data_IF_246249537034
#
_entry.id   IF_246249537034
#
_cell.length_a   1.000
_cell.length_b   1.000
_cell.length_c   1.000
_cell.angle_alpha   90.00
_cell.angle_beta   90.00
_cell.angle_gamma   90.00
#
_symmetry.space_group_name_H-M   'P 1'
#
loop_
_entity.id
_entity.type
_entity.pdbx_description
1 polymer ?
#
# COMPACT_ATOMS: atom_id res chain seq x y z
N UNK A 1 2.91 30.36 25.58
CA UNK A 1 1.81 30.08 26.24
C UNK A 1 0.26 31.06 25.51
N UNK A 2 -0.83 30.48 25.31
CA UNK A 2 -1.55 31.07 24.44
C UNK A 2 -1.55 30.56 22.74
N UNK A 3 -3.29 30.73 22.64
CA UNK A 3 -3.51 30.41 21.12
C UNK A 3 -3.34 28.99 20.30
N UNK A 4 -4.24 28.05 20.61
CA UNK A 4 -5.66 27.94 20.58
C UNK A 4 -6.08 26.23 20.58
N UNK A 5 -6.85 26.17 21.77
CA UNK A 5 -7.82 24.85 21.73
C UNK A 5 -8.69 25.19 20.97
N UNK A 6 -8.35 24.59 19.47
CA UNK A 6 -9.79 24.49 18.71
C UNK A 6 -10.43 23.65 18.85
N UNK A 7 -11.86 23.99 19.43
CA UNK A 7 -13.05 23.56 19.43
C UNK A 7 -13.15 22.47 18.89
N UNK A 8 -13.50 21.51 19.08
CA UNK A 8 -13.23 20.06 18.69
C UNK A 8 -14.73 19.62 18.55
N UNK A 9 -14.94 20.29 16.87
CA UNK A 9 -16.50 20.14 16.44
C UNK A 9 -16.98 18.60 16.47
N UNK A 10 -18.28 18.34 16.85
CA UNK A 10 -18.88 17.30 17.38
C UNK A 10 -18.84 16.10 16.17
N UNK A 11 -18.98 16.61 14.80
CA UNK A 11 -18.53 15.56 13.84
C UNK A 11 -16.82 14.82 13.74
N UNK A 12 -16.22 15.44 13.98
CA UNK A 12 -14.64 14.62 14.27
C UNK A 12 -14.89 13.86 15.30
N UNK A 13 -15.22 13.92 16.13
CA UNK A 13 -15.56 12.89 17.53
C UNK A 13 -16.55 11.76 16.79
N UNK A 14 -17.39 11.81 16.49
CA UNK A 14 -18.66 10.49 15.66
C UNK A 14 -17.66 9.89 14.46
N UNK A 15 -16.68 10.84 13.80
CA UNK A 15 -15.86 10.13 13.03
C UNK A 15 -14.27 9.71 13.37
N UNK A 16 -13.96 9.90 14.53
CA UNK A 16 -13.00 8.96 15.59
C UNK A 16 -13.88 8.10 16.01
N UNK A 17 -14.94 7.75 16.23
CA UNK A 17 -15.53 6.49 17.02
C UNK A 17 -15.54 5.55 15.80
N UNK A 18 -16.18 5.78 14.36
CA UNK A 18 -15.97 5.01 13.24
C UNK A 18 -15.03 4.99 12.41
N UNK A 19 -13.92 5.62 12.98
CA UNK A 19 -12.07 5.25 12.50
C UNK A 19 -11.18 5.88 13.47
N UNK A 20 -11.08 4.88 14.33
CA UNK A 20 -10.41 5.00 15.64
C UNK A 20 -8.59 5.43 15.13
N UNK A 21 -8.19 4.83 14.07
CA UNK A 21 -7.17 4.58 13.46
C UNK A 21 -6.83 5.56 12.54
N UNK A 22 -7.31 6.67 11.89
CA UNK A 22 -7.49 8.12 10.89
C UNK A 22 -6.35 9.06 11.66
N UNK A 23 -5.16 9.02 10.84
CA UNK A 23 -4.10 10.12 11.22
C UNK A 23 -5.08 11.32 11.12
N UNK A 24 -4.18 12.15 12.58
CA UNK A 24 -4.24 13.53 12.55
C UNK A 24 -4.53 14.23 11.48
N UNK A 25 -3.08 14.15 10.29
CA UNK A 25 -2.81 14.96 9.47
C UNK A 25 -3.69 14.23 8.16
N UNK A 26 -4.61 15.14 7.79
CA UNK A 26 -5.32 14.68 6.22
C UNK A 26 -5.27 14.63 5.36
N UNK A 27 -3.72 15.54 5.02
CA UNK A 27 -2.83 14.97 3.46
C UNK A 27 -1.57 13.81 4.13
N UNK A 28 -1.38 13.41 5.27
CA UNK A 28 -0.71 12.01 5.61
C UNK A 28 -1.80 10.69 5.52
N UNK A 29 -2.88 11.40 6.02
CA UNK A 29 -4.64 10.17 5.66
C UNK A 29 -4.34 10.10 4.03
N UNK A 30 -4.62 10.86 3.26
CA UNK A 30 -4.49 10.82 1.80
C UNK A 30 -3.24 10.05 0.82
N UNK A 31 -1.98 10.16 1.79
CA UNK A 31 -1.29 9.77 1.29
C UNK A 31 -0.86 8.09 1.64
N UNK A 32 -1.54 7.56 2.61
CA UNK A 32 -1.96 6.28 2.80
C UNK A 32 -2.74 5.84 2.42
N UNK A 33 -3.72 6.33 1.88
CA UNK A 33 -4.72 5.92 1.23
C UNK A 33 -4.35 5.55 -0.37
N UNK A 34 -3.56 6.38 -0.80
CA UNK A 34 -3.12 6.22 -2.24
C UNK A 34 -2.15 5.20 -2.14
N UNK A 35 -1.37 5.34 -1.24
CA UNK A 35 -0.32 3.96 -1.04
C UNK A 35 -1.18 2.58 -0.75
N UNK A 36 -2.56 2.25 0.28
CA UNK A 36 -3.08 1.38 0.11
C UNK A 36 -3.63 0.76 -0.71
N UNK A 37 -3.81 1.72 -1.68
CA UNK A 37 -4.93 1.54 -2.86
C UNK A 37 -3.65 1.05 -3.72
N UNK A 38 -2.91 1.73 -4.05
CA UNK A 38 -1.47 0.81 -5.04
C UNK A 38 -1.26 -0.40 -4.55
N UNK A 39 -1.07 -0.29 -3.57
CA UNK A 39 -0.45 -2.33 -2.34
C UNK A 39 -1.51 -3.19 -2.47
N UNK A 40 -2.77 -2.67 -2.22
CA UNK A 40 -3.87 -3.47 -2.41
C UNK A 40 -4.61 -3.93 -4.02
N UNK A 41 -3.90 -2.88 -4.58
CA UNK A 41 -4.23 -3.38 -6.51
C UNK A 41 -3.71 -4.83 -6.65
N UNK A 42 -2.65 -5.26 -6.55
CA UNK A 42 -2.14 -7.03 -6.35
C UNK A 42 -2.93 -7.80 -5.62
N UNK A 43 -3.64 -6.94 -4.87
CA UNK A 43 -4.66 -8.45 -3.56
C UNK A 43 -5.82 -8.01 -4.49
N UNK A 44 -6.42 -7.20 -4.91
CA UNK A 44 -7.38 -7.30 -5.63
C UNK A 44 -7.71 -8.17 -6.69
N UNK A 45 -6.10 -8.00 -7.64
CA UNK A 45 -6.29 -9.05 -8.92
C UNK A 45 -6.13 -10.55 -8.19
N UNK A 46 -5.45 -10.85 -7.26
CA UNK A 46 -5.50 -12.12 -6.67
C UNK A 46 -7.12 -12.17 -6.24
N UNK A 47 -7.46 -12.02 -5.45
CA UNK A 47 -9.30 -11.47 -4.92
C UNK A 47 -9.93 -12.53 -6.56
N UNK A 48 -9.81 -11.44 -7.74
CA UNK A 48 -10.63 -11.59 -9.05
C UNK A 48 -9.88 -13.03 -9.91
N UNK A 49 -8.70 -13.23 -9.76
CA UNK A 49 -8.11 -14.40 -10.17
C UNK A 49 -8.56 -15.86 -9.50
N UNK A 50 -8.52 -15.18 -8.60
CA UNK A 50 -9.49 -16.74 -7.43
C UNK A 50 -10.42 -16.61 -8.01
N UNK A 51 -11.60 -15.84 -7.97
CA UNK A 51 -13.18 -16.22 -8.54
C UNK A 51 -12.90 -16.82 -9.89
N UNK A 52 -12.27 -15.82 -10.71
CA UNK A 52 -12.01 -16.92 -12.66
C UNK A 52 -11.80 -18.20 -12.12
N UNK A 53 -11.20 -18.60 -11.15
CA UNK A 53 -10.39 -20.39 -11.20
C UNK A 53 -11.81 -21.09 -10.77
N UNK A 54 -12.41 -20.26 -9.59
CA UNK A 54 -13.07 -20.68 -8.45
C UNK A 54 -14.72 -21.06 -9.61
N UNK A 55 -14.72 -20.54 -10.36
CA UNK A 55 -16.40 -20.13 -11.17
C UNK A 55 -15.72 -21.57 -12.44
N UNK A 56 -14.76 -21.26 -12.83
CA UNK A 56 -14.27 -22.16 -13.60
C UNK A 56 -14.55 -23.46 -13.16
N UNK A 57 -13.67 -23.78 -12.23
CA UNK A 57 -14.24 -25.51 -11.67
C UNK A 57 -15.32 -25.54 -11.17
N UNK A 58 -16.11 -24.86 -11.06
CA UNK A 58 -17.26 -25.23 -10.76
C UNK A 58 -18.27 -25.02 -11.81
N UNK A 59 -17.92 -24.36 -12.84
CA UNK A 59 -18.89 -24.64 -13.97
C UNK A 59 -18.31 -25.68 -14.79
N UNK A 60 -17.14 -26.31 -15.09
CA UNK A 60 -16.85 -27.53 -15.81
C UNK A 60 -17.13 -28.64 -14.52
N UNK A 61 -17.18 -28.72 -13.03
CA UNK A 61 -17.29 -29.74 -12.29
C UNK A 61 -18.97 -30.11 -12.73
N UNK A 62 -19.70 -28.82 -12.89
CA UNK A 62 -20.81 -29.08 -13.21
C UNK A 62 -21.22 -30.03 -14.33
N UNK A 63 -20.76 -29.01 -15.56
CA UNK A 63 -21.58 -29.78 -16.87
C UNK A 63 -20.29 -31.71 -16.99
N UNK A 64 -19.49 -31.73 -16.41
CA UNK A 64 -18.86 -32.93 -16.16
C UNK A 64 -19.92 -34.17 -15.67
N UNK A 65 -20.66 -33.73 -14.07
CA UNK A 65 -21.68 -34.44 -13.61
C UNK A 65 -22.64 -34.13 -14.10
N UNK A 66 -23.19 -33.19 -14.32
CA UNK A 66 -24.79 -33.76 -14.79
C UNK A 66 -25.32 -33.42 -16.88
N UNK A 67 -23.76 -33.63 -17.10
CA UNK A 67 -23.64 -34.08 -18.64
C UNK A 67 -25.19 -32.89 -19.82
N UNK A 68 -25.57 -31.91 -18.93
CA UNK A 68 -26.96 -31.31 -19.72
C UNK A 68 -26.50 -29.55 -19.04
N UNK A 69 -26.75 -28.71 -19.75
CA UNK A 69 -26.79 -26.93 -19.24
C UNK A 69 -28.01 -27.05 -18.50
N UNK A 70 -27.42 -27.10 -17.16
CA UNK A 70 -28.11 -26.60 -16.30
C UNK A 70 -28.23 -25.16 -15.61
N UNK A 71 -29.32 -24.36 -15.47
CA UNK A 71 -29.11 -23.19 -15.33
C UNK A 71 -28.32 -22.56 -14.03
N UNK A 72 -27.82 -23.28 -13.38
CA UNK A 72 -26.97 -23.04 -12.40
C UNK A 72 -24.95 -22.89 -13.18
N UNK A 73 -25.13 -23.97 -14.13
CA UNK A 73 -23.99 -24.24 -14.82
C UNK A 73 -23.51 -22.62 -15.42
N UNK A 74 -24.94 -22.37 -16.14
CA UNK A 74 -24.96 -21.09 -17.19
C UNK A 74 -24.54 -20.17 -16.81
N UNK A 75 -24.95 -19.80 -15.03
CA UNK A 75 -24.73 -19.00 -14.26
C UNK A 75 -23.09 -19.09 -14.05
N UNK A 76 -22.45 -19.79 -13.06
CA UNK A 76 -21.09 -19.94 -13.18
C UNK A 76 -20.32 -19.51 -14.21
N UNK A 77 -20.71 -20.22 -15.44
CA UNK A 77 -19.95 -19.93 -16.87
C UNK A 77 -20.18 -18.07 -17.05
N UNK A 78 -21.29 -17.76 -16.61
CA UNK A 78 -21.39 -16.25 -16.89
C UNK A 78 -20.37 -15.77 -15.78
N UNK A 79 -20.30 -15.87 -14.65
CA UNK A 79 -19.83 -15.27 -13.73
C UNK A 79 -17.93 -15.34 -14.18
N UNK A 80 -18.42 -16.60 -14.51
CA UNK A 80 -16.23 -16.57 -14.85
C UNK A 80 -15.98 -15.65 -15.72
N UNK A 81 -16.96 -15.40 -17.06
CA UNK A 81 -16.61 -14.86 -17.99
C UNK A 81 -16.38 -12.86 -17.76
N UNK A 82 -17.41 -12.73 -16.27
CA UNK A 82 -17.64 -11.77 -15.94
C UNK A 82 -16.53 -11.34 -15.04
N UNK A 83 -15.91 -12.27 -14.57
CA UNK A 83 -15.00 -11.87 -13.87
C UNK A 83 -13.44 -11.81 -14.57
N UNK A 84 -13.41 -12.64 -15.26
CA UNK A 84 -12.78 -12.49 -16.46
C UNK A 84 -12.46 -11.28 -17.41
N UNK A 85 -13.62 -10.30 -17.64
CA UNK A 85 -13.39 -9.16 -18.13
C UNK A 85 -13.01 -8.10 -17.06
N UNK A 86 -13.07 -8.46 -15.83
CA UNK A 86 -12.88 -7.88 -14.53
C UNK A 86 -11.67 -7.62 -14.25
N UNK A 87 -10.97 -8.96 -14.33
CA UNK A 87 -9.67 -9.31 -14.32
C UNK A 87 -8.87 -8.93 -15.81
N UNK A 88 -9.23 -8.49 -16.82
CA UNK A 88 -8.77 -8.11 -17.82
C UNK A 88 -8.28 -6.71 -17.67
N UNK A 89 -9.47 -5.80 -17.15
CA UNK A 89 -9.72 -4.63 -16.87
C UNK A 89 -8.79 -4.47 -15.66
N UNK A 90 -8.72 -4.91 -14.91
CA UNK A 90 -7.77 -4.56 -13.52
C UNK A 90 -5.99 -4.89 -14.44
N UNK A 91 -6.06 -5.45 -15.28
CA UNK A 91 -4.72 -5.50 -15.57
C UNK A 91 -4.41 -4.06 -17.07
N UNK A 92 -4.81 -3.83 -17.49
CA UNK A 92 -4.95 -2.54 -18.13
C UNK A 92 -4.17 -1.27 -17.55
N UNK A 93 -3.94 -0.75 -18.50
CA UNK A 93 -2.27 0.28 -17.90
C UNK A 93 -4.08 1.50 -18.06
N UNK A 94 -5.17 1.17 -18.18
CA UNK A 94 -6.02 2.49 -18.63
C UNK A 94 -6.82 2.86 -16.70
N UNK A 95 -6.05 2.01 -15.50
CA UNK A 95 -6.77 2.03 -14.22
C UNK A 95 -5.56 3.17 -13.84
N UNK A 96 -6.79 3.78 -13.48
CA UNK A 96 -6.52 5.04 -12.12
C UNK A 96 -6.88 4.68 -11.30
N UNK A 97 -6.27 5.69 -9.99
CA UNK A 97 -6.16 5.04 -8.32
C UNK A 97 -7.92 5.43 -8.01
N UNK A 98 -8.14 6.52 -8.90
CA UNK A 98 -9.64 6.64 -8.49
C UNK A 98 -10.70 5.63 -8.59
N UNK A 99 -10.43 4.78 -10.12
CA UNK A 99 -11.35 3.77 -10.44
C UNK A 99 -11.17 2.57 -9.53
N UNK A 100 -10.69 2.04 -9.02
CA UNK A 100 -9.98 1.48 -8.09
C UNK A 100 -10.89 0.76 -6.86
N UNK A 101 -11.57 1.70 -6.54
CA UNK A 101 -12.37 1.73 -5.05
C UNK A 101 -14.25 1.36 -5.60
N UNK A 102 -13.80 2.08 -7.12
CA UNK A 102 -15.52 1.95 -7.99
C UNK A 102 -15.36 -0.18 -8.39
N UNK A 103 -14.65 -0.50 -8.75
CA UNK A 103 -14.38 -1.97 -8.92
C UNK A 103 -14.49 -2.56 -7.94
N UNK A 104 -14.13 -2.30 -6.51
CA UNK A 104 -14.19 -2.69 -5.53
C UNK A 104 -15.48 -3.16 -5.17
N UNK A 105 -16.41 -1.81 -5.07
CA UNK A 105 -17.68 -2.11 -5.01
C UNK A 105 -18.07 -2.88 -6.30
N UNK A 106 -17.73 -3.02 -7.51
CA UNK A 106 -18.47 -3.90 -8.01
C UNK A 106 -18.11 -5.61 -7.99
N UNK A 107 -17.28 -5.50 -7.43
CA UNK A 107 -16.41 -6.66 -6.87
C UNK A 107 -17.55 -7.39 -6.17
N UNK A 108 -17.78 -6.95 -5.22
CA UNK A 108 -18.49 -7.26 -3.63
C UNK A 108 -20.00 -7.28 -4.43
N UNK A 109 -20.73 -6.77 -5.56
CA UNK A 109 -21.95 -6.53 -6.06
C UNK A 109 -21.70 -7.92 -7.19
N UNK A 110 -21.52 -8.27 -7.36
CA UNK A 110 -20.83 -9.88 -7.92
C UNK A 110 -20.64 -10.70 -7.03
N UNK A 111 -19.92 -10.65 -6.05
CA UNK A 111 -19.36 -11.77 -4.94
C UNK A 111 -20.95 -11.87 -4.50
N UNK A 112 -22.05 -11.48 -3.83
CA UNK A 112 -23.55 -11.41 -3.28
C UNK A 112 -24.25 -12.13 -4.26
N UNK A 113 -24.08 -11.50 -5.61
CA UNK A 113 -24.83 -12.13 -6.67
C UNK A 113 -24.31 -13.54 -6.73
N UNK A 114 -22.76 -14.15 -6.94
CA UNK A 114 -22.66 -15.06 -6.67
C UNK A 114 -23.11 -16.56 -5.55
N UNK A 115 -23.25 -15.42 -4.41
CA UNK A 115 -23.55 -16.32 -3.19
C UNK A 115 -25.26 -16.13 -3.09
N UNK A 116 -25.61 -15.02 -3.91
CA UNK A 116 -27.81 -15.72 -3.95
C UNK A 116 -27.83 -16.74 -4.62
N UNK A 117 -27.04 -16.99 -5.74
CA UNK A 117 -27.36 -18.60 -6.67
C UNK A 117 -26.95 -19.51 -6.30
N UNK A 118 -25.83 -19.59 -5.01
CA UNK A 118 -26.02 -20.80 -4.00
C UNK A 118 -27.20 -20.91 -2.90
N UNK A 119 -28.46 -20.26 -2.95
CA UNK A 119 -29.38 -19.86 -2.24
C UNK A 119 -30.13 -20.98 -2.90
N UNK A 120 -31.05 -21.89 -2.03
CA UNK A 120 -32.11 -22.35 -2.71
C UNK A 120 -33.13 -21.38 -3.10
N UNK A 121 -33.35 -22.06 -4.98
CA UNK A 121 -34.21 -21.43 -5.54
C UNK A 121 -35.53 -21.55 -5.09
N UNK A 122 -36.79 -20.51 -4.67
CA UNK A 122 -38.27 -20.08 -4.90
C UNK A 122 -38.87 -20.88 -5.57
N UNK A 123 -39.48 -22.02 -5.08
CA UNK A 123 -40.22 -23.29 -5.29
C UNK A 123 -41.13 -22.64 -7.02
N UNK A 124 -40.31 -23.18 -8.09
CA UNK A 124 -41.36 -22.69 -9.58
C UNK A 124 -41.17 -23.57 -10.35
N UNK A 125 -41.63 -24.95 -10.58
CA UNK A 125 -41.42 -25.48 -11.32
C UNK A 125 -40.79 -27.38 -11.24
N UNK A 126 -39.37 -27.55 -10.59
CA UNK A 126 -38.88 -28.54 -10.85
C UNK A 126 -39.16 -29.97 -9.31
N UNK A 127 -39.22 -30.90 -9.38
CA UNK A 127 -40.28 -31.39 -8.61
C UNK A 127 -39.09 -32.71 -7.67
N UNK A 128 -38.21 -32.58 -7.75
CA UNK A 128 -36.80 -33.27 -7.32
C UNK A 128 -35.93 -32.98 -5.99
N UNK A 129 -35.46 -31.61 -6.02
CA UNK A 129 -34.24 -31.19 -5.42
C UNK A 129 -34.98 -31.09 -3.73
N UNK A 130 -34.42 -31.88 -2.62
CA UNK A 130 -34.69 -31.47 -1.39
C UNK A 130 -33.34 -30.69 -1.17
N UNK A 131 -34.01 -29.23 -0.75
CA UNK A 131 -32.71 -28.28 -0.35
C UNK A 131 -32.83 -28.01 1.34
N UNK A 132 -31.48 -27.96 1.95
CA UNK A 132 -30.88 -28.33 3.09
C UNK A 132 -30.08 -26.70 3.62
N UNK A 133 -30.63 -26.24 4.84
CA UNK A 133 -29.88 -25.08 5.45
C UNK A 133 -29.15 -24.87 5.39
N UNK A 134 -28.00 -25.81 4.86
CA UNK A 134 -26.51 -25.98 4.75
C UNK A 134 -25.91 -25.64 3.32
N UNK A 135 -26.61 -25.44 2.44
CA UNK A 135 -26.42 -25.09 0.65
C UNK A 135 -26.40 -23.45 0.93
N UNK A 136 -24.88 -22.95 0.47
CA UNK A 136 -25.02 -21.68 0.34
C UNK A 136 -23.65 -21.22 1.43
N UNK A 137 -24.09 -22.08 2.45
CA UNK A 137 -23.14 -21.71 3.73
C UNK A 137 -21.19 -21.66 3.42
N UNK A 138 -21.29 -22.55 2.74
CA UNK A 138 -19.80 -22.06 2.46
C UNK A 138 -19.23 -21.03 1.22
N UNK A 139 -20.32 -20.92 0.54
CA UNK A 139 -20.05 -19.87 -0.18
C UNK A 139 -20.12 -18.43 0.09
N UNK A 140 -20.98 -18.32 1.53
CA UNK A 140 -21.08 -17.02 2.41
C UNK A 140 -19.89 -17.07 2.94
N UNK A 141 -19.50 -17.85 4.05
CA UNK A 141 -18.17 -18.06 4.37
C UNK A 141 -17.21 -17.50 4.01
N UNK A 142 -16.98 -17.51 2.68
CA UNK A 142 -15.77 -17.57 1.96
C UNK A 142 -15.70 -16.27 1.30
N UNK A 143 -16.83 -15.60 0.67
CA UNK A 143 -16.87 -14.39 0.17
C UNK A 143 -17.02 -13.31 1.39
N UNK A 144 -18.03 -13.70 2.36
CA UNK A 144 -17.32 -12.73 3.64
C UNK A 144 -15.90 -12.52 3.82
N UNK A 145 -15.35 -13.91 4.27
CA UNK A 145 -13.82 -13.89 4.54
C UNK A 145 -12.92 -12.93 3.96
N UNK A 146 -13.42 -13.39 2.52
CA UNK A 146 -12.15 -12.08 1.22
C UNK A 146 -12.93 -11.10 1.19
N UNK A 147 -13.91 -10.41 1.37
CA UNK A 147 -14.49 -9.10 1.35
C UNK A 147 -13.59 -8.85 2.80
N UNK A 148 -13.37 -9.08 3.52
CA UNK A 148 -12.80 -8.56 5.11
C UNK A 148 -10.64 -8.62 4.70
N UNK A 149 -10.53 -9.69 4.09
CA UNK A 149 -9.51 -9.75 4.47
C UNK A 149 -8.63 -9.64 3.42
N UNK A 150 -9.03 -9.35 1.74
CA UNK A 150 -7.99 -8.44 0.81
C UNK A 150 -8.79 -7.54 0.16
N UNK A 151 -10.12 -6.87 0.30
CA UNK A 151 -10.42 -6.00 -0.02
C UNK A 151 -9.97 -4.78 0.44
N UNK A 152 -9.49 -3.78 -0.31
CA UNK A 152 -9.49 -2.14 0.43
C UNK A 152 -10.41 -1.34 0.71
N UNK A 153 -11.35 -2.03 1.93
CA UNK A 153 -12.62 -1.49 2.20
C UNK A 153 -12.39 -0.73 3.56
N UNK A 154 -13.21 0.06 4.05
CA UNK A 154 -13.00 0.77 5.19
C UNK A 154 -14.18 -0.59 5.80
N UNK A 155 -13.31 -1.12 7.00
CA UNK A 155 -13.75 -1.56 7.87
C UNK A 155 -15.61 -1.91 7.89
N UNK A 156 -16.45 -0.86 8.19
CA UNK A 156 -17.68 -0.59 8.73
C UNK A 156 -18.23 -0.94 7.93
N UNK A 157 -18.20 -1.13 6.14
CA UNK A 157 -18.34 -1.29 4.80
C UNK A 157 -18.48 -3.20 4.87
N UNK A 158 -17.10 -3.17 4.97
CA UNK A 158 -17.32 -5.05 5.10
C UNK A 158 -17.91 -5.91 6.27
N UNK A 159 -18.06 -4.96 7.35
CA UNK A 159 -19.25 -5.45 8.26
C UNK A 159 -20.55 -5.61 8.16
N UNK A 160 -21.27 -4.13 7.32
CA UNK A 160 -21.99 -4.35 7.24
C UNK A 160 -22.23 -4.93 5.48
N UNK A 161 -21.77 -5.42 5.08
CA UNK A 161 -21.59 -6.47 3.85
C UNK A 161 -21.38 -8.00 4.44
N UNK A 162 -21.04 -8.28 4.86
CA UNK A 162 -20.96 -9.66 5.71
C UNK A 162 -21.94 -9.58 6.50
N UNK A 163 -22.66 -8.96 7.50
CA UNK A 163 -23.79 -8.95 8.20
C UNK A 163 -25.15 -9.01 7.35
N UNK A 164 -25.07 -8.25 6.52
CA UNK A 164 -26.31 -8.16 5.58
C UNK A 164 -26.57 -9.56 4.23
N UNK A 165 -25.34 -10.03 4.24
CA UNK A 165 -25.49 -11.47 3.46
C UNK A 165 -25.80 -12.68 4.01
N UNK A 166 -25.15 -12.47 5.65
CA UNK A 166 -25.03 -13.58 6.43
C UNK A 166 -26.84 -13.58 7.10
N UNK A 167 -27.12 -12.55 7.08
CA UNK A 167 -28.51 -12.30 6.92
C UNK A 167 -29.67 -12.72 6.11
N UNK A 168 -29.43 -12.26 4.63
CA UNK A 168 -29.93 -12.96 3.45
C UNK A 168 -30.02 -14.02 3.48
N UNK A 169 -28.61 -14.96 3.94
CA UNK A 169 -28.41 -16.07 3.57
C UNK A 169 -29.78 -17.29 4.84
N UNK A 170 -29.69 -16.31 6.17
CA UNK A 170 -30.64 -16.96 7.02
C UNK A 170 -31.90 -16.82 6.90
N UNK A 171 -32.46 -15.90 6.24
CA UNK A 171 -33.98 -15.43 5.68
C UNK A 171 -33.94 -16.41 4.87
N UNK A 172 -33.49 -16.88 3.42
CA UNK A 172 -34.03 -17.44 2.56
C UNK A 172 -33.75 -19.14 2.93
N UNK A 173 -33.09 -19.01 3.62
CA UNK A 173 -32.72 -20.88 4.26
C UNK A 173 -34.03 -20.72 4.89
N UNK A 174 -34.37 -19.91 5.88
CA UNK A 174 -35.08 -20.52 6.97
C UNK A 174 -36.46 -20.66 6.11
N UNK A 175 -37.23 -20.02 5.22
CA UNK A 175 -38.29 -19.69 4.28
C UNK A 175 -38.33 -21.16 3.31
N UNK A 176 -36.97 -21.39 3.11
CA UNK A 176 -37.07 -22.24 1.22
C UNK A 176 -36.57 -23.56 1.98
N UNK A 177 -35.75 -23.51 3.03
CA UNK A 177 -35.11 -24.95 2.91
C UNK A 177 -36.26 -25.77 3.83
N UNK A 178 -36.52 -27.17 2.86
CA UNK A 178 -37.38 -27.99 2.50
C UNK A 178 -36.84 -29.14 3.41
N UNK A 179 -35.49 -29.63 3.25
CA UNK A 179 -34.82 -30.51 3.84
C UNK A 179 -34.63 -30.81 5.35
N UNK A 180 -35.10 -32.24 5.27
CA UNK A 180 -35.36 -32.76 7.56
C UNK A 180 -35.67 -32.04 8.27
N UNK A 181 -37.00 -31.54 8.42
CA UNK A 181 -37.26 -30.48 9.01
C UNK A 181 -37.35 -30.83 10.60
N UNK A 182 -37.02 -32.19 10.85
CA UNK A 182 -36.98 -31.83 12.60
C UNK A 182 -35.26 -31.68 12.37
N UNK A 183 -34.54 -31.62 12.01
CA UNK A 183 -32.91 -31.23 12.15
C UNK A 183 -33.02 -29.33 11.33
N UNK A 184 -33.89 -28.64 11.18
CA UNK A 184 -34.17 -27.38 10.75
C UNK A 184 -33.39 -26.19 11.53
N UNK A 185 -34.19 -26.48 13.02
CA UNK A 185 -33.66 -25.88 13.74
C UNK A 185 -32.23 -25.37 14.24
N UNK A 186 -31.56 -27.26 13.91
CA UNK A 186 -30.17 -27.29 14.38
C UNK A 186 -29.53 -26.88 13.31
N UNK A 187 -29.71 -27.03 12.15
CA UNK A 187 -28.95 -26.67 11.08
C UNK A 187 -28.64 -24.94 10.96
N UNK A 188 -29.91 -24.49 11.11
CA UNK A 188 -29.93 -22.85 11.27
C UNK A 188 -29.11 -21.92 12.59
N UNK A 189 -29.52 -22.77 13.55
CA UNK A 189 -28.25 -22.40 14.97
C UNK A 189 -26.94 -22.88 14.35
N UNK A 190 -26.82 -23.91 14.03
CA UNK A 190 -25.07 -24.14 13.58
C UNK A 190 -24.75 -23.11 11.74
N UNK A 191 -25.73 -22.50 11.34
CA UNK A 191 -25.17 -21.37 10.50
C UNK A 191 -24.84 -20.13 11.17
N UNK A 192 -25.98 -19.70 12.67
CA UNK A 192 -25.82 -18.21 12.85
C UNK A 192 -24.20 -18.64 14.07
N UNK A 193 -24.30 -20.07 14.31
CA UNK A 193 -22.56 -19.88 14.81
C UNK A 193 -21.72 -19.54 14.48
N UNK A 194 -21.64 -20.18 12.98
CA UNK A 194 -20.39 -20.51 12.08
C UNK A 194 -20.47 -18.68 11.21
N UNK A 195 -21.91 -17.92 11.08
CA UNK A 195 -21.78 -16.49 10.48
C UNK A 195 -21.52 -15.33 11.47
N UNK A 196 -22.03 -15.93 13.05
CA UNK A 196 -21.01 -14.91 13.64
C UNK A 196 -19.53 -15.20 13.96
N UNK A 197 -18.77 -16.15 14.24
CA UNK A 197 -17.51 -16.37 14.30
C UNK A 197 -16.63 -16.38 12.94
N UNK A 198 -17.54 -16.14 11.31
CA UNK A 198 -16.51 -15.66 10.35
C UNK A 198 -16.57 -13.48 10.44
N UNK A 199 -17.68 -13.52 10.90
CA UNK A 199 -17.94 -12.25 11.03
C UNK A 199 -16.79 -11.16 11.76
N UNK A 200 -16.54 -12.25 13.57
CA UNK A 200 -15.48 -11.89 14.38
C UNK A 200 -14.61 -11.95 13.94
N UNK A 201 -13.59 -13.02 13.46
CA UNK A 201 -12.37 -13.44 13.35
C UNK A 201 -12.24 -12.03 11.79
N UNK A 202 -13.19 -12.18 11.10
CA UNK A 202 -13.12 -10.73 9.38
C UNK A 202 -13.13 -9.65 10.13
N UNK A 203 -13.40 -9.45 11.05
CA UNK A 203 -13.28 -7.85 11.42
C UNK A 203 -11.73 -7.49 12.52
N UNK A 204 -11.51 -9.00 13.49
CA UNK A 204 -10.27 -8.89 13.62
C UNK A 204 -9.21 -8.67 13.11
N UNK A 205 -9.44 -9.64 12.06
CA UNK A 205 -7.99 -10.17 10.69
C UNK A 205 -8.17 -8.73 10.03
N UNK A 206 -9.46 -8.37 9.66
CA UNK A 206 -8.96 -6.80 9.07
C UNK A 206 -8.37 -5.72 9.93
N UNK A 207 -8.93 -5.43 10.94
CA UNK A 207 -7.83 -4.44 12.08
C UNK A 207 -6.72 -4.64 12.18
N UNK A 208 -6.12 -6.16 12.20
CA UNK A 208 -4.81 -6.16 12.62
C UNK A 208 -4.08 -6.15 11.20
N UNK A 209 -4.76 -6.48 10.03
CA UNK A 209 -4.58 -6.31 8.77
C UNK A 209 -4.11 -4.58 8.61
N UNK A 210 -4.94 -3.36 8.75
CA UNK A 210 -4.75 -2.32 9.11
C UNK A 210 -3.96 -1.57 9.78
N UNK A 211 -3.43 -2.12 10.91
CA UNK A 211 -2.63 -1.90 11.70
C UNK A 211 -1.08 -2.00 11.34
N UNK A 212 -0.92 -3.35 10.40
CA UNK A 212 -0.10 -3.78 9.80
C UNK A 212 0.42 -2.64 8.79
N UNK A 213 -0.28 -2.59 8.03
CA UNK A 213 -0.32 -1.75 6.76
C UNK A 213 0.01 -0.61 7.25
N UNK A 214 -0.32 0.43 8.04
CA UNK A 214 -0.23 1.69 8.70
C UNK A 214 1.55 1.83 9.48
N UNK A 215 1.81 0.62 9.73
CA UNK A 215 2.51 0.95 10.20
C UNK A 215 3.90 0.45 9.51
N UNK A 216 3.26 -0.17 8.23
CA UNK A 216 4.38 -0.33 7.08
C UNK A 216 4.93 0.59 6.22
N UNK A 217 3.65 1.72 6.66
CA UNK A 217 3.82 3.11 5.59
C UNK A 217 4.60 3.73 6.49
N UNK A 218 4.33 4.01 7.77
CA UNK A 218 5.15 4.81 8.95
C UNK A 218 6.46 4.66 8.77
N UNK A 219 6.59 3.29 8.77
CA UNK A 219 7.77 2.59 8.66
C UNK A 219 9.01 2.50 7.50
N UNK A 220 7.96 2.98 5.85
CA UNK A 220 8.40 3.28 4.96
C UNK A 220 9.20 4.72 4.61
N UNK A 221 7.88 5.47 5.19
CA UNK A 221 7.94 6.64 5.10
C UNK A 221 9.72 7.45 5.85
N UNK A 222 9.60 6.97 7.29
CA UNK A 222 10.75 7.33 7.99
C UNK A 222 12.10 6.92 7.36
N UNK A 223 12.07 5.70 6.82
CA UNK A 223 12.99 5.03 5.75
C UNK A 223 13.40 5.94 4.82
N UNK A 224 12.47 6.40 3.93
CA UNK A 224 13.02 7.43 2.74
C UNK A 224 13.40 8.56 3.44
N UNK A 225 13.02 9.35 4.28
CA UNK A 225 13.17 10.57 5.28
C UNK A 225 14.82 10.28 5.97
N UNK A 226 15.27 9.31 6.31
CA UNK A 226 16.46 8.70 7.13
C UNK A 226 17.47 8.72 5.46
N UNK A 227 17.02 8.20 4.60
CA UNK A 227 17.97 8.06 3.79
C UNK A 227 18.17 9.06 2.96
N UNK A 228 16.93 10.30 2.35
CA UNK A 228 17.37 11.97 2.03
C UNK A 228 18.08 12.59 2.79
N UNK A 229 17.99 12.36 4.25
CA UNK A 229 18.77 13.01 5.26
C UNK A 229 20.67 12.65 5.29
N UNK A 230 20.50 11.37 4.91
CA UNK A 230 21.91 10.50 4.49
C UNK A 230 22.31 11.04 3.42
N UNK A 231 21.80 11.31 2.09
CA UNK A 231 21.69 11.94 1.10
C UNK A 231 22.38 13.37 1.06
N UNK A 232 21.93 14.21 1.58
CA UNK A 232 22.03 15.60 1.48
C UNK A 232 22.89 15.63 3.00
N UNK A 233 23.83 14.73 4.14
CA UNK A 233 24.84 14.85 4.85
C UNK A 233 26.03 14.25 4.04
N UNK A 234 25.84 13.48 2.54
CA UNK A 234 26.64 12.77 1.93
C UNK A 234 27.45 13.61 0.93
N UNK A 235 26.40 14.42 0.61
CA UNK A 235 26.88 15.56 -0.44
C UNK A 235 27.34 16.76 0.04
N UNK A 236 27.18 17.16 1.26
CA UNK A 236 28.29 17.93 1.85
C UNK A 236 29.17 17.64 2.15
N UNK A 237 29.49 16.52 3.11
CA UNK A 237 30.84 15.86 3.03
C UNK A 237 31.47 15.88 1.90
N UNK A 238 30.95 15.43 0.65
CA UNK A 238 31.44 15.78 -0.79
C UNK A 238 31.82 16.89 -1.45
N UNK A 239 31.27 17.93 -0.76
CA UNK A 239 31.81 19.26 -0.97
C UNK A 239 32.79 19.45 -0.13
N UNK A 240 32.77 19.61 0.94
CA UNK A 240 33.47 19.62 2.13
C UNK A 240 35.31 19.21 1.76
N UNK A 241 34.96 18.01 1.60
CA UNK A 241 36.40 17.08 0.77
C UNK A 241 37.01 17.28 -0.67
N UNK A 242 36.20 18.07 -1.45
CA UNK A 242 36.38 18.43 -2.61
C UNK A 242 37.03 20.00 -2.32
N UNK A 243 36.36 20.85 -1.26
CA UNK A 243 36.91 22.71 -1.17
C UNK A 243 38.32 22.48 -0.28
N UNK A 244 38.88 21.34 -0.02
CA UNK A 244 40.54 21.53 0.44
C UNK A 244 41.22 20.63 -0.60
N UNK A 245 40.99 19.77 -1.64
CA UNK A 245 41.61 18.83 -1.79
C UNK A 245 41.61 18.51 -3.16
N UNK A 246 42.02 18.22 -4.37
CA UNK A 246 41.94 18.27 -5.53
C UNK A 246 40.94 16.95 -5.85
N UNK A 247 40.10 16.94 -6.87
CA UNK A 247 39.35 16.18 -7.06
C UNK A 247 40.21 14.20 -7.31
N UNK A 248 41.13 14.11 -7.73
CA UNK A 248 41.78 13.06 -8.29
C UNK A 248 41.99 12.41 -7.15
N UNK A 249 43.08 13.28 -5.76
CA UNK A 249 43.27 12.97 -4.81
C UNK A 249 42.02 12.46 -3.77
N UNK A 250 40.92 13.34 -3.56
CA UNK A 250 39.67 12.57 -3.22
C UNK A 250 39.14 11.64 -3.27
N UNK A 251 39.18 11.29 -4.75
CA UNK A 251 38.62 10.04 -5.01
C UNK A 251 39.29 8.54 -4.68
N UNK A 252 40.63 9.27 -4.39
CA UNK A 252 41.61 7.76 -4.58
C UNK A 252 41.29 7.55 -2.42
N UNK A 253 41.21 9.05 -1.81
CA UNK A 253 41.06 9.10 -0.52
C UNK A 253 40.07 8.41 0.07
N UNK A 254 38.85 8.41 -0.83
CA UNK A 254 37.28 8.25 -0.94
C UNK A 254 37.31 6.38 -0.93
N UNK A 255 38.07 6.53 -2.24
CA UNK A 255 38.36 4.59 -2.27
C UNK A 255 38.83 4.01 -1.51
N UNK A 256 40.02 4.67 -0.77
CA UNK A 256 40.76 3.90 0.57
C UNK A 256 39.92 4.01 1.46
N UNK A 257 38.76 4.91 1.98
CA UNK A 257 37.94 4.49 2.97
C UNK A 257 36.60 3.85 3.13
N UNK A 258 36.36 3.42 1.85
CA UNK A 258 35.47 2.32 1.54
C UNK A 258 36.31 0.90 1.14
N UNK A 259 37.33 0.96 0.96
CA UNK A 259 38.19 -0.31 1.21
C UNK A 259 39.12 -0.27 2.18
N UNK A 260 39.40 -0.11 2.77
CA UNK A 260 41.35 0.23 3.76
C UNK A 260 41.32 -1.06 3.59
N UNK A 261 42.87 -0.58 3.09
CA UNK A 261 44.02 -1.85 2.74
C UNK A 261 45.02 -1.66 4.00
N UNK A 262 44.72 -2.73 5.19
CA UNK A 262 45.27 -2.94 6.01
C UNK A 262 47.05 -2.37 6.26
N UNK A 263 47.65 -2.04 6.40
CA UNK A 263 48.98 -1.21 6.77
C UNK A 263 49.96 -1.26 7.83
N UNK A 264 50.65 -1.70 8.26
CA UNK A 264 51.19 -0.56 9.38
C UNK A 264 51.60 0.74 9.58
N UNK A 265 51.33 1.26 8.39
CA UNK A 265 51.76 2.75 8.72
C UNK A 265 50.40 3.36 7.80
N UNK A 266 50.32 5.04 8.43
CA UNK A 266 49.63 5.74 7.55
C UNK A 266 49.56 6.05 5.98
N UNK A 267 49.15 5.63 5.26
CA UNK A 267 48.95 6.28 3.84
C UNK A 267 49.17 7.95 3.50
N UNK A 268 49.88 8.46 3.02
CA UNK A 268 50.64 9.47 2.50
C UNK A 268 50.13 9.92 0.91
N UNK A 269 49.24 10.52 0.23
CA UNK A 269 49.23 10.56 -0.86
C UNK A 269 50.09 11.55 -1.51
N UNK A 270 51.21 10.86 -2.40
CA UNK A 270 52.32 11.55 -3.13
C UNK A 270 52.08 11.31 -5.36
N UNK A 271 52.18 12.04 -5.29
CA UNK A 271 51.97 11.51 -6.86
C UNK A 271 53.22 12.35 -7.56
N UNK A 272 53.73 11.90 -8.67
CA UNK A 272 55.21 12.39 -9.43
C UNK A 272 54.82 13.17 -10.62
N UNK A 273 54.42 14.39 -11.05
CA UNK A 273 54.18 14.62 -12.27
C UNK A 273 55.59 15.61 -13.02
N UNK A 274 55.72 14.82 -14.20
CA UNK A 274 56.44 15.61 -15.28
C UNK A 274 55.99 16.52 -16.20
N UNK A 275 56.18 17.66 -16.23
CA UNK A 275 55.78 18.52 -17.43
C UNK A 275 54.75 19.34 -16.76
N UNK A 276 55.00 19.56 -15.85
CA UNK A 276 54.40 20.89 -15.23
C UNK A 276 54.68 22.52 -14.67
N UNK A 277 53.98 23.28 -14.84
CA UNK A 277 54.54 24.70 -14.74
C UNK A 277 53.73 25.34 -13.31
N UNK A 278 54.81 26.18 -13.16
CA UNK A 278 54.51 26.34 -11.54
C UNK A 278 54.53 28.04 -11.44
N UNK A 279 53.42 28.47 -11.24
CA UNK A 279 52.97 30.34 -11.29
C UNK A 279 53.15 30.77 -9.72
N UNK A 280 53.99 31.87 -9.44
CA UNK A 280 53.89 32.66 -8.15
C UNK A 280 53.65 34.24 -8.16
N UNK A 281 52.49 34.47 -7.52
CA UNK A 281 52.59 35.85 -7.66
C UNK A 281 52.64 36.21 -5.97
N UNK A 282 52.82 37.54 -5.51
CA UNK A 282 52.44 37.81 -4.82
C UNK A 282 52.34 39.66 -4.94
N UNK A 283 51.44 40.15 -3.58
CA UNK A 283 51.13 41.56 -3.49
C UNK A 283 51.99 42.64 -2.93
N UNK A 284 52.67 43.16 -3.97
CA UNK A 284 53.91 44.24 -3.92
C UNK A 284 53.23 45.15 -3.09
N UNK A 285 53.93 45.51 -2.13
CA UNK A 285 52.98 46.56 -0.94
C UNK A 285 51.97 46.54 0.15
N UNK A 286 51.68 45.71 -0.20
CA UNK A 286 50.92 44.63 1.18
C UNK A 286 50.69 45.02 2.27
N UNK A 287 51.63 45.37 3.04
CA UNK A 287 52.20 45.53 4.48
C UNK A 287 51.41 46.86 4.75
N UNK A 288 52.00 48.18 3.51
CA UNK A 288 51.31 49.34 4.08
C UNK A 288 50.14 49.72 3.52
N UNK A 289 49.24 48.65 2.73
CA UNK A 289 48.19 48.80 2.70
C UNK A 289 47.35 48.34 3.40
N UNK A 290 47.49 47.17 4.47
CA UNK A 290 47.02 46.79 5.45
C UNK A 290 47.49 47.65 6.58
N UNK A 291 48.24 48.43 6.68
CA UNK A 291 48.37 49.94 8.16
C UNK A 291 47.56 50.72 7.94
N UNK A 292 46.51 50.93 6.72
CA UNK A 292 45.73 51.88 6.51
C UNK A 292 44.23 51.48 6.33
N UNK A 293 43.95 50.42 6.53
CA UNK A 293 42.81 49.82 6.31
C UNK A 293 42.17 49.23 7.45
N UNK A 294 40.81 49.43 8.06
CA UNK A 294 40.49 48.52 9.18
C UNK A 294 40.70 46.92 8.49
N UNK A 295 40.34 46.54 9.93
CA UNK A 295 40.51 44.58 9.73
C UNK A 295 39.36 44.53 8.39
N UNK A 296 37.69 44.40 9.18
CA UNK A 296 36.99 44.56 8.14
C UNK A 296 37.10 44.83 6.62
N UNK A 297 37.36 45.97 6.33
CA UNK A 297 37.86 46.76 5.21
C UNK A 297 39.38 45.55 4.38
N UNK A 298 39.48 45.57 4.96
CA UNK A 298 41.16 44.59 4.42
C UNK A 298 40.59 43.27 4.29
N UNK A 299 40.15 42.51 5.05
CA UNK A 299 39.37 41.22 4.51
C UNK A 299 38.18 41.37 3.52
N UNK A 300 37.59 41.97 3.26
CA UNK A 300 36.80 42.62 1.89
C UNK A 300 37.42 42.28 1.04
N UNK A 301 38.27 43.23 0.93
CA UNK A 301 39.30 43.54 -0.63
C UNK A 301 40.34 42.21 -0.99
N UNK A 302 40.64 41.85 0.07
CA UNK A 302 41.26 40.16 0.01
C UNK A 302 40.19 39.00 -0.75
N UNK A 303 39.21 39.10 -0.04
CA UNK A 303 38.27 38.07 -0.52
C UNK A 303 37.55 38.98 -1.92
N UNK A 304 37.75 39.95 -2.10
CA UNK A 304 36.95 40.25 -3.62
C UNK A 304 38.28 39.67 -4.46
N UNK A 305 39.45 40.00 -4.65
CA UNK A 305 40.91 39.89 -5.15
C UNK A 305 40.75 37.95 -5.36
N UNK A 306 40.61 37.55 -4.26
CA UNK A 306 40.92 36.06 -4.86
C UNK A 306 40.14 35.57 -5.03
N UNK A 307 38.38 36.05 -5.03
CA UNK A 307 37.38 35.65 -5.53
C UNK A 307 37.42 36.00 -7.10
N UNK A 308 37.88 36.90 -7.68
CA UNK A 308 38.26 37.48 -8.98
C UNK A 308 39.42 36.38 -9.33
N UNK A 309 40.50 35.92 -9.06
CA UNK A 309 41.37 34.78 -9.52
C UNK A 309 41.05 33.57 -9.40
N UNK A 310 39.96 32.87 -8.29
CA UNK A 310 39.17 31.58 -8.47
C UNK A 310 38.04 32.03 -9.44
N UNK A 311 37.66 33.06 -10.20
CA UNK A 311 37.00 32.84 -11.42
C UNK A 311 37.96 32.68 -12.44
N UNK A 312 39.17 33.09 -12.34
CA UNK A 312 40.10 33.28 -13.64
C UNK A 312 39.99 31.92 -13.50
N UNK A 313 40.75 31.05 -12.76
CA UNK A 313 41.15 29.61 -12.54
C UNK A 313 40.05 28.51 -12.50
N UNK A 314 39.12 28.77 -12.12
CA UNK A 314 37.98 27.65 -13.02
C UNK A 314 37.36 27.77 -14.43
#
# INVERSE_FOLDING_TARGET
>A
MDHSVKAMTSPRLLGRLLNPHRFENDELEQLYQRYICKLQHSSVVAVVALFVLLTTVLAILGLAYTQAPTPQNVYHAAHCILFAVLLGFLHTRLMQDAYLLWVCYAVLFFLATFCAVALPPDHTNTTTKVTVAAEGTWQVVFVVFLAYAMMPLKAWIAAVFGFLLCCAHLAVTSVFATGFPHLMWQQLVANVLVFSCVNIVGVFMHNLMEHAQRKAFLDTRNCIAARLEMEDENEKLERLLLSVLPQHVAMEMKNDIISPVEGQFHKIYIQKHENVSILFADIVGFTVLASQCTAQELVRLLNELFGRFDQLAN
#
